data_IF_706266404968
#
_entry.id   IF_706266404968
#
_cell.length_a   1.000
_cell.length_b   1.000
_cell.length_c   1.000
_cell.angle_alpha   90.00
_cell.angle_beta   90.00
_cell.angle_gamma   90.00
#
_symmetry.space_group_name_H-M   'P 1'
#
loop_
_entity.id
_entity.type
_entity.pdbx_description
1 polymer ?
#
# COMPACT_ATOMS: atom_id res chain seq x y z
N UNK A 1 8.85 -39.28 -18.50
CA UNK A 1 8.38 -37.79 -19.16
C UNK A 1 6.48 -38.26 -19.20
N UNK A 2 5.54 -38.21 -18.22
CA UNK A 2 5.38 -37.64 -17.56
C UNK A 2 4.59 -37.71 -16.76
N UNK A 3 4.49 -37.10 -15.04
CA UNK A 3 3.90 -37.53 -14.00
C UNK A 3 4.08 -36.31 -12.75
N UNK A 4 3.66 -35.14 -12.98
CA UNK A 4 3.82 -34.00 -12.15
C UNK A 4 1.92 -34.74 -11.41
N UNK A 5 1.74 -35.28 -10.47
CA UNK A 5 0.61 -34.95 -9.56
C UNK A 5 0.43 -34.02 -8.80
N UNK A 6 -0.49 -33.02 -9.23
CA UNK A 6 -0.68 -31.83 -8.96
C UNK A 6 -1.93 -32.18 -7.87
N UNK A 7 -1.74 -31.66 -6.85
CA UNK A 7 -1.92 -31.58 -5.77
C UNK A 7 -2.56 -30.18 -5.41
N UNK A 8 -3.85 -30.40 -5.81
CA UNK A 8 -4.89 -29.20 -5.33
C UNK A 8 -4.14 -28.42 -3.82
N UNK A 9 -3.75 -27.28 -3.85
CA UNK A 9 -3.40 -26.60 -2.85
C UNK A 9 -4.90 -25.93 -2.17
N UNK A 10 -5.26 -26.32 -1.42
CA UNK A 10 -6.49 -26.31 -0.12
C UNK A 10 -6.45 -25.24 0.56
N UNK A 11 -6.74 -24.19 0.06
CA UNK A 11 -7.25 -23.26 0.74
C UNK A 11 -7.64 -21.85 0.04
N UNK A 12 -8.65 -21.01 0.45
CA UNK A 12 -9.34 -19.74 0.05
C UNK A 12 -7.81 -18.53 -0.60
N UNK A 13 -6.85 -18.55 -1.18
CA UNK A 13 -5.60 -17.57 -1.46
C UNK A 13 -6.35 -16.98 -2.71
N UNK A 14 -7.32 -16.92 -3.10
CA UNK A 14 -7.57 -15.73 -3.84
C UNK A 14 -8.02 -13.82 -3.90
N UNK A 15 -7.53 -14.09 -2.67
CA UNK A 15 -6.86 -12.53 -1.92
C UNK A 15 -5.60 -12.32 -2.62
N UNK A 16 -4.52 -12.97 -2.22
CA UNK A 16 -2.97 -12.64 -2.16
C UNK A 16 -2.77 -12.28 -3.44
N UNK A 17 -2.52 -12.54 -4.91
CA UNK A 17 -2.23 -12.50 -5.82
C UNK A 17 -2.82 -11.01 -6.67
N UNK A 18 -4.13 -10.65 -6.54
CA UNK A 18 -4.70 -9.82 -6.75
C UNK A 18 -4.50 -8.41 -5.72
N UNK A 19 -4.43 -8.70 -4.44
CA UNK A 19 -4.18 -7.72 -3.21
C UNK A 19 -2.51 -7.34 -3.69
N UNK A 20 -1.45 -8.44 -3.92
CA UNK A 20 -0.22 -7.66 -4.33
C UNK A 20 -0.11 -7.40 -5.43
N UNK A 21 -0.80 -7.50 -6.53
CA UNK A 21 -0.85 -6.59 -7.86
C UNK A 21 -1.45 -5.19 -7.21
N UNK A 22 -2.20 -4.97 -6.54
CA UNK A 22 -2.77 -3.45 -6.65
C UNK A 22 -1.72 -2.97 -5.64
N UNK A 23 -1.19 -3.63 -4.58
CA UNK A 23 0.04 -2.62 -4.18
C UNK A 23 1.08 -2.66 -5.17
N UNK A 24 1.48 -3.13 -6.03
CA UNK A 24 2.51 -3.10 -6.83
C UNK A 24 1.81 -1.94 -7.71
N UNK A 25 0.92 -1.75 -8.20
CA UNK A 25 0.46 -0.64 -8.90
C UNK A 25 0.37 0.80 -7.70
N UNK A 26 -0.08 0.78 -6.76
CA UNK A 26 0.21 1.45 -5.95
C UNK A 26 1.18 2.34 -5.63
N UNK A 27 2.28 1.36 -5.33
CA UNK A 27 3.89 1.93 -4.99
C UNK A 27 4.22 2.48 -6.61
N UNK A 28 3.87 1.74 -7.84
CA UNK A 28 4.10 2.41 -8.95
C UNK A 28 3.63 3.68 -9.27
N UNK A 29 2.65 4.23 -8.69
CA UNK A 29 1.92 5.34 -8.56
C UNK A 29 2.01 6.16 -7.68
N UNK A 30 3.13 6.08 -6.83
CA UNK A 30 3.51 6.53 -5.57
C UNK A 30 5.00 6.99 -6.37
N UNK A 31 5.89 5.93 -6.79
CA UNK A 31 7.06 6.54 -7.72
C UNK A 31 7.35 7.02 -8.43
N UNK A 32 5.69 7.11 -9.38
CA UNK A 32 6.21 8.18 -10.41
C UNK A 32 6.12 9.44 -9.92
N UNK A 33 5.34 9.49 -8.66
CA UNK A 33 5.14 11.24 -8.09
C UNK A 33 5.91 11.35 -6.88
N UNK A 34 6.82 10.41 -6.43
CA UNK A 34 7.55 10.06 -5.18
C UNK A 34 7.84 12.09 -4.66
N UNK A 35 8.89 12.57 -6.38
CA UNK A 35 9.78 13.46 -5.70
C UNK A 35 8.58 14.59 -5.63
N UNK A 36 7.26 14.86 -6.52
CA UNK A 36 5.90 15.80 -6.59
C UNK A 36 5.38 15.97 -5.54
N UNK A 37 5.69 14.58 -4.71
CA UNK A 37 4.79 14.54 -3.46
C UNK A 37 5.29 14.84 -2.35
N UNK A 38 6.90 14.70 -2.42
CA UNK A 38 7.80 15.10 -1.34
C UNK A 38 7.93 16.24 -1.29
N UNK A 39 7.93 17.00 -2.65
CA UNK A 39 8.08 18.36 -2.48
C UNK A 39 7.15 18.71 -1.98
N UNK A 40 5.70 18.61 -2.64
CA UNK A 40 4.37 19.74 -1.54
C UNK A 40 4.19 18.87 -0.28
N UNK A 41 4.18 17.68 0.04
CA UNK A 41 4.01 17.31 1.41
C UNK A 41 5.15 16.98 2.13
N UNK A 42 6.33 18.20 2.89
CA UNK A 42 7.48 17.57 3.31
C UNK A 42 6.88 17.05 4.99
N UNK A 43 7.57 16.05 5.36
CA UNK A 43 7.24 15.05 6.70
C UNK A 43 6.22 14.98 7.10
N UNK A 44 5.19 15.06 5.85
CA UNK A 44 3.73 14.26 5.73
C UNK A 44 3.77 12.77 5.57
N UNK A 45 3.04 12.33 6.20
CA UNK A 45 2.38 10.58 5.59
C UNK A 45 1.55 10.68 4.35
N UNK A 46 1.85 9.67 3.62
CA UNK A 46 1.48 9.68 2.40
C UNK A 46 0.92 8.16 2.66
N UNK A 47 -0.47 7.96 1.71
CA UNK A 47 -0.87 7.04 1.60
C UNK A 47 -1.49 6.55 0.44
N UNK A 48 -1.17 5.47 -0.52
CA UNK A 48 -1.97 5.85 -2.18
C UNK A 48 -2.88 4.62 -1.42
N UNK A 49 -4.36 4.58 -2.10
CA UNK A 49 -5.12 3.33 -2.01
C UNK A 49 -5.97 3.40 -3.48
N UNK A 50 -6.25 2.34 -4.02
CA UNK A 50 -6.65 2.57 -5.30
C UNK A 50 -6.75 3.88 -6.38
N UNK A 51 -5.05 3.88 -6.14
CA UNK A 51 -4.68 5.07 -7.16
C UNK A 51 -5.16 5.90 -6.81
N UNK A 52 -5.72 6.26 -5.49
CA UNK A 52 -5.75 7.71 -5.02
C UNK A 52 -5.01 8.12 -4.19
N UNK A 53 -3.92 9.25 -4.05
CA UNK A 53 -3.23 9.97 -2.81
C UNK A 53 -4.06 10.23 -1.73
N UNK A 54 -3.02 9.55 -0.79
CA UNK A 54 -4.11 10.64 0.71
C UNK A 54 -2.66 10.78 1.73
N UNK A 55 -2.98 12.05 2.23
CA UNK A 55 -1.90 12.82 2.78
C UNK A 55 -2.28 12.88 4.31
N UNK A 56 -2.03 12.62 5.50
CA UNK A 56 -1.98 13.22 6.57
C UNK A 56 -0.93 13.49 7.68
N UNK A 57 -0.63 14.29 8.59
CA UNK A 57 0.02 14.57 10.16
C UNK A 57 0.63 12.79 10.38
N UNK A 58 -0.10 12.00 10.02
CA UNK A 58 -0.31 10.26 11.18
C UNK A 58 -0.64 9.39 10.08
N UNK A 59 -0.01 8.20 10.08
CA UNK A 59 -0.68 6.82 9.50
C UNK A 59 -1.80 6.61 9.95
N UNK A 60 -2.48 7.13 10.82
CA UNK A 60 -3.95 7.00 11.51
C UNK A 60 -4.82 7.63 10.50
N UNK A 61 -4.71 8.77 10.39
CA UNK A 61 -5.52 9.83 9.49
C UNK A 61 -5.28 9.60 8.11
N UNK A 62 -4.27 9.31 7.77
CA UNK A 62 -4.24 8.58 6.00
C UNK A 62 -5.13 7.15 6.32
N UNK A 63 -5.11 6.20 7.49
CA UNK A 63 -5.85 5.38 7.31
C UNK A 63 -7.17 5.26 7.36
N UNK A 64 -7.40 5.91 8.42
CA UNK A 64 -9.29 6.63 7.90
C UNK A 64 -9.49 7.13 7.53
N UNK A 65 -9.02 7.88 6.31
CA UNK A 65 -9.60 8.26 5.43
C UNK A 65 -9.62 7.76 3.82
N UNK A 66 -8.56 6.42 4.10
CA UNK A 66 -8.81 5.71 2.96
C UNK A 66 -9.46 4.69 3.04
N UNK A 67 -10.16 4.33 4.68
CA UNK A 67 -11.00 3.11 4.90
C UNK A 67 -12.11 4.12 4.82
N UNK A 68 -12.50 5.15 5.10
CA UNK A 68 -13.73 5.52 4.26
C UNK A 68 -14.35 6.08 3.21
N UNK A 69 -13.31 5.56 2.07
CA UNK A 69 -13.19 5.77 0.67
C UNK A 69 -13.08 4.39 0.33
N UNK A 70 -12.20 3.09 1.02
CA UNK A 70 -12.27 1.99 0.52
C UNK A 70 -11.92 1.53 1.86
N UNK A 71 -13.02 0.35 2.58
CA UNK A 71 -12.81 -0.26 3.51
C UNK A 71 -12.51 -1.63 3.39
N UNK A 72 -12.32 -2.29 1.95
CA UNK A 72 -11.34 -3.37 2.31
C UNK A 72 -10.59 -3.66 0.82
N UNK A 73 -9.74 -2.66 1.01
CA UNK A 73 -8.60 -2.30 0.24
C UNK A 73 -7.25 -2.19 0.76
N UNK A 74 -5.94 -2.78 0.17
CA UNK A 74 -4.74 -2.63 0.86
C UNK A 74 -4.37 -0.84 0.18
N UNK A 75 -3.70 -0.49 1.28
CA UNK A 75 -3.06 0.81 1.40
C UNK A 75 -1.15 0.61 1.39
N UNK A 76 -1.20 1.08 0.33
CA UNK A 76 0.64 1.34 0.58
C UNK A 76 1.01 2.70 1.16
N UNK A 77 1.82 2.77 2.43
CA UNK A 77 2.11 3.66 3.08
C UNK A 77 3.63 4.14 2.88
N UNK A 78 3.53 5.34 2.46
CA UNK A 78 5.05 6.02 2.57
C UNK A 78 5.29 6.90 3.66
N UNK A 79 5.91 6.97 4.59
CA UNK A 79 6.06 7.95 5.72
C UNK A 79 7.54 8.08 5.78
N UNK A 80 7.83 9.43 5.54
CA UNK A 80 9.56 9.59 6.51
C UNK A 80 10.10 8.74 7.22
N UNK A 81 11.31 8.48 7.32
CA UNK A 81 11.66 7.28 8.67
C UNK A 81 11.94 8.06 9.74
N UNK A 82 10.53 7.97 10.58
CA UNK A 82 10.68 8.25 11.95
C UNK A 82 11.88 7.73 12.36
N UNK A 83 12.58 8.75 12.90
CA UNK A 83 13.87 8.79 13.65
C UNK A 83 13.48 7.94 15.05
N UNK A 84 12.84 6.48 15.18
CA UNK A 84 13.13 6.14 16.29
C UNK A 84 14.34 6.46 17.30
N UNK A 85 14.40 7.66 17.66
CA UNK A 85 15.15 8.47 18.07
C UNK A 85 14.61 7.66 20.10
N UNK A 86 14.71 6.50 20.30
CA UNK A 86 15.00 6.05 21.35
C UNK A 86 15.22 6.57 22.38
N UNK A 87 15.09 7.62 23.01
CA UNK A 87 15.50 8.06 24.23
C UNK A 87 15.15 7.40 25.37
#
# INVERSE_FOLDING_TARGET
MTAQETLPPSRPHGVDAAAEEDLQRQKAIFEEREEELLEKYPGKNIGICGGEVFVGDSLDEVTDRAEEVYPDRLIYFYGPPVLCMVS
#
